data_IF_351028384796
#
_entry.id   IF_351028384796
#
_cell.length_a   1.000
_cell.length_b   1.000
_cell.length_c   1.000
_cell.angle_alpha   90.00
_cell.angle_beta   90.00
_cell.angle_gamma   90.00
#
_symmetry.space_group_name_H-M   'P 1'
#
loop_
_entity.id
_entity.type
_entity.pdbx_description
1 polymer ?
#
# COMPACT_ATOMS: atom_id res chain seq x y z
N UNK A 1 -41.60 -2.80 13.08
CA UNK A 1 -41.53 -2.06 14.32
C UNK A 1 -40.09 -0.64 13.68
N UNK A 2 -40.14 0.40 13.16
CA UNK A 2 -39.61 1.29 12.27
C UNK A 2 -38.68 1.74 13.23
N UNK A 3 -37.04 1.74 13.58
CA UNK A 3 -36.43 2.57 13.73
C UNK A 3 -36.11 3.68 13.22
N UNK A 4 -35.72 4.59 14.47
CA UNK A 4 -35.43 5.69 13.83
C UNK A 4 -34.07 6.13 12.70
N UNK A 5 -33.67 5.37 12.93
CA UNK A 5 -32.11 4.81 11.87
C UNK A 5 -32.81 4.30 10.46
N UNK A 6 -34.14 4.17 10.40
CA UNK A 6 -34.42 3.82 9.20
C UNK A 6 -35.21 5.52 8.48
N UNK A 7 -35.42 6.44 9.63
CA UNK A 7 -35.84 7.14 8.94
C UNK A 7 -34.32 8.29 8.34
N UNK A 8 -33.60 7.99 8.68
CA UNK A 8 -32.25 8.53 8.17
C UNK A 8 -31.66 8.29 6.77
N UNK A 9 -32.71 7.11 6.37
CA UNK A 9 -31.40 7.11 4.91
C UNK A 9 -31.99 7.20 3.56
N UNK A 10 -33.38 8.30 3.24
CA UNK A 10 -33.67 9.41 2.58
C UNK A 10 -32.30 10.03 2.60
N UNK A 11 -32.35 10.75 3.64
CA UNK A 11 -31.20 12.12 4.21
C UNK A 11 -29.59 10.63 3.88
N UNK A 12 -29.36 9.82 3.69
CA UNK A 12 -28.08 8.98 3.50
C UNK A 12 -27.93 9.46 1.80
N UNK A 13 -28.85 9.06 0.59
CA UNK A 13 -28.14 9.43 -0.56
C UNK A 13 -28.06 10.62 -0.74
N UNK A 14 -28.98 11.86 -0.36
CA UNK A 14 -28.58 13.16 -0.38
C UNK A 14 -27.43 13.80 0.50
N UNK A 15 -26.79 13.39 1.82
CA UNK A 15 -25.77 13.47 2.19
C UNK A 15 -24.48 12.89 1.45
N UNK A 16 -24.51 11.84 0.84
CA UNK A 16 -23.54 10.98 0.12
C UNK A 16 -23.36 11.53 -1.06
N UNK A 17 -24.36 12.28 -2.08
CA UNK A 17 -24.44 13.08 -2.83
C UNK A 17 -23.55 14.39 -2.32
N UNK A 18 -24.11 15.10 -1.56
CA UNK A 18 -22.78 16.04 -1.23
C UNK A 18 -21.52 16.02 -0.88
N UNK A 19 -21.03 14.99 -0.13
CA UNK A 19 -19.60 14.99 0.12
C UNK A 19 -19.37 13.98 -1.17
N UNK A 20 -19.69 13.14 -2.22
CA UNK A 20 -18.88 13.33 -3.23
C UNK A 20 -18.95 14.63 -4.02
N UNK A 21 -19.44 15.50 -3.97
CA UNK A 21 -19.67 16.68 -4.39
C UNK A 21 -18.63 17.51 -4.19
N UNK A 22 -18.90 17.70 -2.49
CA UNK A 22 -17.63 18.44 -2.17
C UNK A 22 -16.26 17.92 -2.46
N UNK A 23 -15.91 16.35 -2.12
CA UNK A 23 -14.70 15.84 -2.40
C UNK A 23 -14.16 16.13 -3.62
N UNK A 24 -14.72 16.11 -4.66
CA UNK A 24 -14.51 16.12 -5.80
C UNK A 24 -14.22 18.00 -6.45
N UNK A 25 -15.06 18.79 -5.42
CA UNK A 25 -14.40 20.25 -6.21
C UNK A 25 -13.03 20.33 -5.07
N UNK A 26 -12.75 20.07 -3.66
CA UNK A 26 -12.11 19.70 -3.13
C UNK A 26 -10.43 19.69 -3.59
N UNK A 27 -10.60 18.33 -4.88
CA UNK A 27 -9.57 17.83 -5.64
C UNK A 27 -9.07 18.27 -6.34
N UNK A 28 -10.52 19.19 -7.27
CA UNK A 28 -10.24 20.24 -8.66
C UNK A 28 -9.41 21.14 -8.21
N UNK A 29 -9.88 21.82 -7.03
CA UNK A 29 -9.56 23.36 -6.74
C UNK A 29 -8.21 23.46 -5.48
N UNK A 30 -8.02 22.33 -5.10
CA UNK A 30 -7.21 22.33 -3.95
C UNK A 30 -6.18 21.16 -4.43
N UNK A 31 -5.88 20.35 -5.50
CA UNK A 31 -5.02 19.28 -5.34
C UNK A 31 -3.45 19.70 -5.01
N UNK A 32 -2.82 20.54 -4.71
CA UNK A 32 -1.84 20.52 -4.42
C UNK A 32 -1.63 19.89 -3.08
N UNK A 33 -2.71 20.67 -2.16
CA UNK A 33 -2.50 20.54 -0.44
C UNK A 33 -2.98 19.06 -0.43
N UNK A 34 -4.07 18.65 -1.11
CA UNK A 34 -4.86 17.32 -1.40
C UNK A 34 -3.49 16.08 -1.99
N UNK A 35 -2.55 16.62 -2.67
CA UNK A 35 -1.23 15.29 -2.90
C UNK A 35 -0.46 15.43 -1.77
N UNK A 36 -0.24 16.15 -0.51
CA UNK A 36 0.13 15.79 0.45
C UNK A 36 -0.02 14.80 1.47
N UNK A 37 -1.66 14.20 0.92
CA UNK A 37 -1.87 13.15 1.86
C UNK A 37 -0.56 11.91 0.83
N UNK A 38 -0.15 11.70 -0.24
CA UNK A 38 0.47 11.09 -1.18
C UNK A 38 0.14 9.86 -1.53
N UNK A 39 0.53 8.73 -1.33
CA UNK A 39 0.00 7.67 -1.99
C UNK A 39 -1.25 6.95 -1.63
N UNK A 40 -1.64 7.31 -0.72
CA UNK A 40 -2.77 6.48 0.05
C UNK A 40 -3.86 7.51 -0.39
N UNK A 41 -4.26 8.99 -0.56
CA UNK A 41 -4.89 10.01 -1.70
C UNK A 41 -5.40 8.58 -2.87
N UNK A 42 -4.10 8.09 -3.58
CA UNK A 42 -4.18 7.60 -4.83
C UNK A 42 -4.91 6.00 -4.75
N UNK A 43 -4.48 5.40 -3.45
CA UNK A 43 -5.91 4.23 -2.97
C UNK A 43 -6.97 4.40 -2.82
N UNK A 44 -7.42 5.84 -2.38
CA UNK A 44 -8.52 5.87 -1.62
C UNK A 44 -9.31 5.73 -3.21
N UNK A 45 -8.69 7.30 -4.48
CA UNK A 45 -9.18 6.96 -5.48
C UNK A 45 -9.89 6.08 -6.22
N UNK A 46 -8.84 5.24 -6.15
CA UNK A 46 -9.11 3.56 -6.67
C UNK A 46 -10.38 2.83 -6.33
N UNK A 47 -10.53 3.11 -4.58
CA UNK A 47 -11.92 2.48 -4.02
C UNK A 47 -13.42 3.07 -4.65
N UNK A 48 -12.86 4.76 -5.29
CA UNK A 48 -13.97 5.16 -5.99
C UNK A 48 -14.44 5.48 -7.32
N UNK A 49 -13.40 4.76 -7.80
CA UNK A 49 -13.36 4.67 -9.30
C UNK A 49 -14.59 4.44 -10.03
N UNK A 50 -15.53 3.57 -9.27
CA UNK A 50 -17.02 3.14 -10.21
C UNK A 50 -18.43 4.34 -9.67
N UNK A 51 -17.85 5.38 -9.14
CA UNK A 51 -18.67 6.41 -8.34
C UNK A 51 -18.74 7.70 -10.01
N UNK A 52 -19.80 7.69 -10.73
CA UNK A 52 -19.35 8.49 -11.85
C UNK A 52 -18.90 9.71 -11.65
N UNK A 53 -19.18 10.79 -10.50
CA UNK A 53 -18.14 12.16 -10.53
C UNK A 53 -16.32 11.81 -10.70
N UNK A 54 -16.07 10.56 -9.50
CA UNK A 54 -14.69 10.32 -9.64
C UNK A 54 -14.47 9.66 -10.59
N UNK A 55 -15.02 9.19 -11.54
CA UNK A 55 -14.80 8.64 -13.25
C UNK A 55 -14.52 9.57 -13.93
N UNK A 56 -15.39 10.95 -13.73
CA UNK A 56 -15.13 12.24 -14.66
C UNK A 56 -13.43 12.49 -13.68
N UNK A 57 -13.33 12.88 -12.87
CA UNK A 57 -12.12 13.35 -12.21
C UNK A 57 -11.04 12.38 -12.86
N UNK A 58 -11.09 11.27 -12.97
CA UNK A 58 -10.25 10.37 -12.92
C UNK A 58 -9.54 10.35 -14.23
N UNK A 59 -10.56 10.64 -15.62
CA UNK A 59 -10.54 11.19 -16.35
C UNK A 59 -9.68 12.54 -16.92
N UNK A 60 -10.11 13.12 -16.27
CA UNK A 60 -9.63 15.02 -16.80
C UNK A 60 -8.25 15.19 -16.03
N UNK A 61 -8.04 14.47 -15.17
CA UNK A 61 -6.41 15.04 -14.87
C UNK A 61 -5.43 14.31 -13.50
N UNK A 62 -6.12 12.76 -13.00
CA UNK A 62 -4.91 12.62 -12.32
C UNK A 62 -4.26 11.03 -12.67
N UNK A 63 -4.36 10.83 -13.99
CA UNK A 63 -3.97 9.45 -14.52
C UNK A 63 -2.71 10.31 -14.53
N UNK A 64 -2.40 11.38 -15.33
CA UNK A 64 -0.83 11.78 -15.65
C UNK A 64 0.21 12.19 -14.50
N UNK A 65 -0.73 12.45 -13.27
CA UNK A 65 -0.32 13.20 -11.81
C UNK A 65 -0.69 11.59 -10.71
N UNK A 66 -1.03 10.77 -10.81
CA UNK A 66 -0.81 9.39 -10.00
C UNK A 66 0.66 9.02 -9.75
N UNK A 67 1.12 8.65 -11.17
CA UNK A 67 2.82 8.32 -10.91
C UNK A 67 3.65 9.12 -9.84
N UNK A 68 3.29 11.07 -9.75
CA UNK A 68 4.07 11.78 -9.16
C UNK A 68 3.32 11.30 -7.44
N UNK A 69 2.12 11.27 -7.11
CA UNK A 69 1.53 11.11 -6.12
C UNK A 69 2.13 9.81 -5.58
N UNK A 70 2.00 8.62 -6.02
CA UNK A 70 2.33 7.53 -5.42
C UNK A 70 4.16 7.51 -5.28
N UNK A 71 5.02 8.41 -5.27
CA UNK A 71 5.91 8.76 -5.06
C UNK A 71 6.00 9.20 -3.97
N UNK A 72 5.15 9.56 -3.30
CA UNK A 72 5.15 10.50 -2.00
C UNK A 72 4.80 9.74 -0.82
N UNK A 73 5.12 9.63 -0.01
CA UNK A 73 5.26 8.64 1.24
C UNK A 73 4.02 9.12 1.79
N UNK A 74 3.11 8.30 2.57
CA UNK A 74 1.75 8.78 3.20
C UNK A 74 2.61 9.24 4.49
N UNK A 75 1.82 10.68 5.08
CA UNK A 75 2.54 11.19 6.39
C UNK A 75 2.00 10.22 7.59
N UNK A 76 2.42 9.74 8.54
CA UNK A 76 1.30 9.05 9.80
C UNK A 76 0.28 9.41 10.04
N UNK A 77 0.21 10.93 10.06
CA UNK A 77 -1.07 11.95 10.69
C UNK A 77 -2.01 10.95 9.47
N UNK A 78 -2.07 11.20 8.33
CA UNK A 78 -3.17 10.98 7.67
C UNK A 78 -3.56 9.30 7.80
N UNK A 79 -3.30 8.20 8.60
CA UNK A 79 -2.92 6.78 8.03
C UNK A 79 -3.88 6.47 9.56
N UNK A 80 -3.53 8.10 10.70
CA UNK A 80 -4.46 7.86 12.21
C UNK A 80 -5.78 8.17 12.13
N UNK A 81 -5.87 9.24 10.66
CA UNK A 81 -7.54 9.78 10.49
C UNK A 81 -8.19 8.67 9.52
N UNK A 82 -7.67 7.45 9.08
CA UNK A 82 -8.40 6.87 8.26
C UNK A 82 -9.23 5.70 9.22
N UNK A 83 -9.01 5.78 10.87
CA UNK A 83 -9.40 4.88 11.70
C UNK A 83 -10.13 5.77 13.13
N UNK A 84 -11.08 5.47 13.35
CA UNK A 84 -11.80 6.28 15.00
C UNK A 84 -9.96 5.88 15.87
N UNK A 85 -10.47 7.20 16.74
CA UNK A 85 -9.70 7.39 17.89
C UNK A 85 -9.35 5.69 19.17
N UNK A 86 -10.92 5.19 18.98
CA UNK A 86 -10.85 4.37 19.72
C UNK A 86 -10.29 3.25 19.26
N UNK A 87 -10.63 2.55 17.24
CA UNK A 87 -9.89 1.64 17.21
C UNK A 87 -8.51 1.80 17.42
N UNK A 88 -7.65 2.76 17.01
CA UNK A 88 -5.99 3.56 17.28
C UNK A 88 -6.12 2.35 19.01
N UNK A 89 -6.67 3.61 19.78
CA UNK A 89 -6.45 3.42 21.53
C UNK A 89 -6.57 1.54 21.52
N UNK A 90 -7.43 0.83 20.65
CA UNK A 90 -7.71 -0.29 21.41
C UNK A 90 -6.48 -1.51 20.31
N UNK A 91 -5.66 -1.33 19.50
CA UNK A 91 -5.35 -1.54 18.41
C UNK A 91 -3.82 -1.84 19.18
N UNK A 92 -3.21 -0.34 19.61
CA UNK A 92 -2.35 0.20 20.38
C UNK A 92 -2.12 -0.87 21.47
N UNK A 93 -2.95 -0.61 22.05
CA UNK A 93 -2.96 -1.16 23.43
C UNK A 93 -2.83 -2.91 23.41
N UNK A 94 -3.31 -3.34 21.98
CA UNK A 94 -2.82 -4.87 21.79
C UNK A 94 -1.52 -4.86 21.17
N UNK A 95 -1.05 -4.24 20.84
CA UNK A 95 0.29 -4.57 20.08
C UNK A 95 1.47 -3.19 21.03
N UNK A 96 1.45 -2.87 22.39
CA UNK A 96 2.14 -2.87 22.89
C UNK A 96 2.07 -3.35 24.42
N UNK A 97 0.93 -3.96 24.62
CA UNK A 97 0.72 -4.50 26.22
C UNK A 97 0.15 -5.61 26.07
N UNK A 98 -0.09 -6.66 25.13
CA UNK A 98 -0.88 -7.69 25.34
C UNK A 98 0.47 -8.66 25.03
N UNK A 99 0.77 -9.79 25.72
CA UNK A 99 1.61 -10.88 25.13
C UNK A 99 1.28 -11.53 24.65
N UNK A 100 2.22 -12.06 23.84
CA UNK A 100 1.81 -13.35 22.85
C UNK A 100 0.91 -14.29 23.71
N UNK A 101 0.10 -15.11 22.63
CA UNK A 101 -1.11 -15.89 23.09
C UNK A 101 -1.66 -15.60 24.23
N UNK A 102 -2.06 -14.42 24.33
CA UNK A 102 -2.82 -13.72 25.16
C UNK A 102 -3.67 -12.82 24.16
N UNK A 103 -3.56 -12.69 22.72
CA UNK A 103 -4.26 -11.69 22.01
C UNK A 103 -6.02 -12.13 21.57
N UNK A 104 -6.19 -13.28 22.27
CA UNK A 104 -7.39 -13.81 21.19
C UNK A 104 -8.86 -13.43 21.84
N UNK A 105 -9.01 -12.84 23.13
CA UNK A 105 -9.68 -11.97 24.17
C UNK A 105 -10.15 -10.95 23.36
N UNK A 106 -8.96 -9.77 23.34
CA UNK A 106 -8.29 -8.33 22.74
C UNK A 106 -9.36 -8.51 21.41
N UNK A 107 -8.64 -9.64 20.12
CA UNK A 107 -9.01 -9.07 18.95
C UNK A 107 -10.68 -9.50 18.75
N UNK A 108 -11.24 -10.83 19.78
CA UNK A 108 -12.86 -10.91 19.95
C UNK A 108 -13.35 -9.60 20.14
N UNK A 109 -12.98 -8.82 20.77
CA UNK A 109 -13.60 -7.32 21.32
C UNK A 109 -13.68 -6.59 20.50
N UNK A 110 -12.49 -6.32 19.57
CA UNK A 110 -12.12 -5.81 18.50
C UNK A 110 -12.99 -5.88 17.61
N UNK A 111 -13.34 -7.14 16.96
CA UNK A 111 -13.74 -7.81 16.23
C UNK A 111 -15.38 -7.47 16.10
N UNK A 112 -15.79 -7.45 17.12
CA UNK A 112 -17.26 -7.60 17.87
C UNK A 112 -17.60 -6.30 18.04
N UNK A 113 -16.96 -5.70 18.06
CA UNK A 113 -17.31 -3.72 18.05
C UNK A 113 -16.82 -3.20 17.00
N UNK A 114 -15.88 -3.08 16.44
CA UNK A 114 -15.56 -2.75 15.07
C UNK A 114 -15.86 -3.20 13.63
N UNK A 115 -15.65 -4.39 13.90
CA UNK A 115 -15.70 -4.93 12.35
C UNK A 115 -16.69 -6.36 11.96
N UNK A 116 -17.64 -6.67 13.27
CA UNK A 116 -19.32 -7.25 12.98
C UNK A 116 -20.10 -6.84 13.40
N UNK A 117 -19.95 -5.77 11.97
CA UNK A 117 -21.27 -4.46 12.57
C UNK A 117 -21.55 -4.57 10.90
N UNK A 118 -22.39 -3.81 9.98
CA UNK A 118 -22.88 -3.24 9.11
C UNK A 118 -21.52 -2.15 8.36
N UNK A 119 -20.48 -2.58 7.00
CA UNK A 119 -20.07 -2.08 6.63
C UNK A 119 -18.27 -2.17 7.76
N UNK A 120 -18.44 -3.10 8.67
CA UNK A 120 -17.12 -3.07 9.48
C UNK A 120 -16.04 -3.55 8.95
N UNK A 121 -15.95 -4.85 7.90
CA UNK A 121 -14.98 -4.77 7.44
C UNK A 121 -14.38 -4.31 6.40
N UNK A 122 -14.86 -3.69 5.62
CA UNK A 122 -14.50 -2.25 4.60
C UNK A 122 -13.64 -1.74 5.28
N UNK A 123 -13.10 -1.37 6.81
CA UNK A 123 -12.74 -0.35 7.40
C UNK A 123 -11.19 -1.40 7.67
N UNK A 124 -11.14 -2.88 7.02
CA UNK A 124 -9.71 -3.51 7.44
C UNK A 124 -9.08 -2.97 7.21
N UNK A 125 -8.61 -2.47 5.57
CA UNK A 125 -7.65 -2.26 4.70
C UNK A 125 -7.14 -1.01 5.59
N UNK A 126 -8.02 0.46 5.82
CA UNK A 126 -7.91 1.23 6.35
C UNK A 126 -6.92 0.95 7.35
N UNK A 127 -7.50 -0.43 8.51
CA UNK A 127 -6.42 -0.68 9.43
C UNK A 127 -5.54 -1.27 9.07
N UNK A 128 -5.51 -2.19 8.45
CA UNK A 128 -3.92 -2.78 7.65
C UNK A 128 -3.16 -1.56 7.58
N UNK A 129 -3.05 -0.34 6.51
CA UNK A 129 -2.55 1.41 6.66
C UNK A 129 -2.14 1.65 7.98
N UNK A 130 -3.21 1.68 8.93
CA UNK A 130 -2.83 2.35 10.38
C UNK A 130 -1.54 1.52 10.72
N UNK A 131 -1.72 -0.03 10.77
CA UNK A 131 -0.71 -0.61 11.21
C UNK A 131 0.82 -0.94 10.39
N UNK A 132 0.75 -0.88 9.66
CA UNK A 132 1.99 -0.50 8.55
C UNK A 132 2.34 1.02 8.54
N UNK A 133 1.96 1.82 8.76
CA UNK A 133 2.63 3.40 8.41
C UNK A 133 2.02 4.23 9.63
N UNK A 134 1.10 4.08 10.97
CA UNK A 134 0.59 5.08 11.36
C UNK A 134 1.73 4.34 12.83
N UNK A 135 1.66 3.23 12.91
CA UNK A 135 2.31 2.63 14.25
C UNK A 135 3.70 1.83 14.10
N UNK A 136 4.66 2.58 14.30
CA UNK A 136 6.04 1.90 14.77
C UNK A 136 6.88 1.32 15.68
N UNK A 137 6.68 0.46 16.47
CA UNK A 137 6.81 -0.04 17.23
C UNK A 137 8.44 0.43 17.89
N UNK A 138 8.73 1.09 19.32
CA UNK A 138 9.99 1.00 19.91
C UNK A 138 10.76 -1.15 19.93
N UNK A 139 12.18 -0.42 20.09
CA UNK A 139 12.75 -1.92 19.83
C UNK A 139 12.47 -2.47 21.54
N UNK A 140 12.39 -1.26 22.46
CA UNK A 140 12.08 -2.45 23.61
C UNK A 140 10.21 -2.71 23.33
N UNK A 141 9.30 -2.41 22.75
CA UNK A 141 8.54 -2.65 22.38
C UNK A 141 8.68 -4.28 21.54
N UNK A 142 8.81 -4.41 20.71
CA UNK A 142 9.47 -5.55 19.96
C UNK A 142 10.12 -6.50 20.50
N UNK A 143 10.99 -6.22 21.38
CA UNK A 143 11.68 -7.14 22.48
C UNK A 143 11.10 -7.82 23.93
N UNK A 144 9.96 -6.81 23.73
CA UNK A 144 9.02 -7.46 25.13
C UNK A 144 8.06 -8.55 24.35
N UNK A 145 7.81 -9.30 24.20
CA UNK A 145 7.21 -10.86 23.65
C UNK A 145 5.76 -9.92 23.46
N UNK A 146 5.48 -8.70 23.47
CA UNK A 146 3.94 -8.54 22.71
C UNK A 146 3.47 -9.51 21.48
N UNK A 147 2.13 -9.36 21.04
CA UNK A 147 1.97 -9.31 19.82
C UNK A 147 2.44 -8.99 18.81
N UNK A 148 3.22 -8.98 17.82
CA UNK A 148 3.62 -8.35 16.91
C UNK A 148 2.49 -7.93 16.05
N UNK A 149 2.74 -6.06 14.92
CA UNK A 149 2.22 -5.87 13.98
C UNK A 149 1.49 -7.24 12.89
N UNK A 150 2.61 -7.87 12.33
CA UNK A 150 2.52 -8.93 11.13
C UNK A 150 1.41 -9.99 11.96
N UNK A 151 1.23 -10.34 13.03
CA UNK A 151 0.49 -11.63 13.42
C UNK A 151 -1.16 -10.58 13.43
N UNK A 152 -1.25 -9.51 14.32
CA UNK A 152 -2.61 -8.69 13.99
C UNK A 152 -3.02 -8.53 12.50
N UNK A 153 -2.19 -8.04 11.17
CA UNK A 153 -2.94 -7.85 10.06
C UNK A 153 -2.92 -9.55 9.54
N UNK A 154 -2.48 -10.29 10.05
CA UNK A 154 -2.64 -12.13 9.76
C UNK A 154 -4.20 -12.46 9.97
N UNK A 155 -4.35 -11.86 11.00
CA UNK A 155 -6.01 -12.08 11.84
C UNK A 155 -6.50 -11.19 11.38
N UNK A 156 -6.57 -9.99 11.08
CA UNK A 156 -7.29 -9.06 10.27
C UNK A 156 -7.82 -9.82 8.91
N UNK A 157 -6.56 -10.15 7.59
CA UNK A 157 -7.02 -10.65 6.93
C UNK A 157 -8.01 -11.88 7.18
N UNK A 158 -7.88 -13.20 7.98
CA UNK A 158 -9.06 -14.09 8.57
C UNK A 158 -10.72 -13.57 8.79
N UNK A 159 -10.34 -12.15 8.84
CA UNK A 159 -12.05 -11.23 8.84
C UNK A 159 -12.58 -10.98 8.36
N UNK A 160 -11.84 -10.84 6.91
CA UNK A 160 -12.30 -10.81 5.45
C UNK A 160 -13.34 -11.51 5.20
N UNK A 161 -14.82 -11.61 4.95
CA UNK A 161 -16.09 -12.48 4.39
C UNK A 161 -15.94 -11.95 2.88
N UNK A 162 -15.78 -10.96 2.46
CA UNK A 162 -16.09 -10.47 0.86
C UNK A 162 -14.75 -10.31 0.55
N UNK A 163 -14.39 -11.16 -0.84
CA UNK A 163 -13.46 -11.01 -1.98
C UNK A 163 -12.77 -9.74 -2.19
N UNK A 164 -13.38 -8.86 -2.38
CA UNK A 164 -12.85 -7.16 -2.56
C UNK A 164 -12.34 -6.79 -1.15
N UNK A 165 -12.52 -7.47 0.09
CA UNK A 165 -12.50 -6.56 1.00
C UNK A 165 -10.76 -7.17 1.66
N UNK A 166 -11.04 -8.16 0.78
CA UNK A 166 -9.50 -8.89 1.28
C UNK A 166 -8.51 -8.11 0.06
N UNK A 167 -8.98 -8.43 -1.26
CA UNK A 167 -8.04 -7.42 -1.97
C UNK A 167 -7.50 -6.62 -1.37
N UNK A 168 -8.61 -5.59 -1.21
CA UNK A 168 -8.28 -4.16 -1.11
C UNK A 168 -7.52 -4.14 0.83
N UNK A 169 -7.19 -5.50 1.59
CA UNK A 169 -6.57 -5.54 2.50
C UNK A 169 -5.24 -5.90 2.23
N UNK A 170 -5.00 -6.60 0.95
CA UNK A 170 -3.92 -7.34 0.87
C UNK A 170 -3.18 -6.07 -0.33
N UNK A 171 -3.68 -5.29 -1.10
CA UNK A 171 -3.17 -4.03 -1.43
C UNK A 171 -2.81 -2.79 -0.64
N UNK A 172 -3.36 -2.80 0.74
CA UNK A 172 -3.29 -2.25 1.36
C UNK A 172 -1.42 -2.96 1.91
N UNK A 173 -1.61 -3.92 2.30
CA UNK A 173 -0.31 -3.85 3.14
C UNK A 173 0.94 -3.87 2.16
N UNK A 174 0.77 -4.55 0.63
CA UNK A 174 1.75 -4.55 -0.16
C UNK A 174 2.17 -2.61 -0.87
N UNK A 175 1.25 -2.12 -0.18
CA UNK A 175 0.98 -0.59 -0.90
C UNK A 175 2.70 0.17 -1.06
N UNK A 176 3.04 -0.17 -0.06
CA UNK A 176 4.60 0.61 0.15
C UNK A 176 5.43 -0.40 -0.77
N UNK A 177 5.14 -1.08 -1.11
CA UNK A 177 6.27 -1.90 -1.73
C UNK A 177 6.05 -1.88 -2.70
N UNK A 178 4.87 -1.17 -3.44
CA UNK A 178 4.95 -0.88 -4.88
C UNK A 178 5.84 0.38 -5.89
N UNK A 179 6.13 0.99 -4.59
CA UNK A 179 6.96 2.46 -5.15
C UNK A 179 7.84 2.30 -4.09
N UNK A 180 8.82 1.42 -3.32
CA UNK A 180 9.93 1.44 -2.09
C UNK A 180 11.03 1.98 -2.82
N UNK A 181 11.57 2.96 -2.10
CA UNK A 181 12.64 3.34 -2.35
C UNK A 181 13.74 3.54 -1.41
N UNK A 182 14.81 2.91 -1.30
CA UNK A 182 15.80 2.83 -0.08
C UNK A 182 16.13 3.90 0.33
N UNK A 183 16.23 5.12 -0.15
CA UNK A 183 16.67 6.40 -0.22
C UNK A 183 15.45 7.10 0.93
N UNK A 184 14.10 7.27 1.04
CA UNK A 184 13.00 7.82 1.02
C UNK A 184 11.82 6.53 2.28
N UNK A 185 12.31 5.49 1.89
CA UNK A 185 10.97 4.32 2.16
C UNK A 185 11.86 4.14 3.56
N UNK A 186 10.65 3.99 4.48
CA UNK A 186 10.95 3.59 5.74
C UNK A 186 10.50 2.00 5.68
N UNK A 187 11.45 1.37 6.32
CA UNK A 187 11.39 -0.75 6.11
C UNK A 187 10.49 -0.62 7.18
N UNK A 188 9.90 -0.11 8.26
CA UNK A 188 8.75 -0.25 9.04
C UNK A 188 7.42 -0.32 8.22
N UNK A 189 6.84 0.30 6.86
CA UNK A 189 5.85 -0.08 6.14
C UNK A 189 6.02 -1.12 5.44
N UNK A 190 7.46 -1.93 5.12
CA UNK A 190 7.26 -2.79 4.01
C UNK A 190 7.70 -4.01 5.02
N UNK A 191 7.68 -4.20 5.89
CA UNK A 191 8.58 -5.20 7.04
C UNK A 191 7.13 -6.27 7.55
N UNK A 192 6.00 -5.28 7.73
CA UNK A 192 4.93 -6.29 8.28
C UNK A 192 4.53 -7.66 7.16
N UNK A 193 4.63 -7.04 6.27
CA UNK A 193 3.88 -8.15 5.01
C UNK A 193 5.13 -9.24 5.19
N UNK A 194 6.71 -8.82 4.90
CA UNK A 194 7.08 -10.27 5.01
C UNK A 194 7.29 -10.98 5.97
N UNK A 195 7.25 -10.25 7.36
CA UNK A 195 7.56 -11.35 8.46
C UNK A 195 6.15 -11.58 8.50
N UNK A 196 4.86 -11.53 7.58
CA UNK A 196 3.62 -12.08 8.00
C UNK A 196 4.01 -13.38 7.05
N UNK A 197 4.49 -13.00 5.80
CA UNK A 197 4.70 -14.82 4.91
C UNK A 197 6.00 -15.42 5.72
N UNK A 198 6.80 -15.12 6.20
CA UNK A 198 8.25 -15.63 6.87
C UNK A 198 7.37 -16.71 8.32
N UNK A 199 6.54 -15.91 9.04
CA UNK A 199 6.36 -16.45 10.54
C UNK A 199 5.12 -17.62 9.98
N UNK A 200 4.35 -17.38 8.63
CA UNK A 200 2.93 -18.40 8.34
C UNK A 200 3.83 -19.32 7.46
N UNK A 201 4.86 -19.31 6.65
CA UNK A 201 5.14 -20.50 5.79
C UNK A 201 4.80 -22.02 6.02
N UNK A 202 5.71 -21.77 7.33
CA UNK A 202 5.41 -23.41 8.34
C UNK A 202 4.61 -24.16 8.65
N UNK A 203 3.65 -23.24 8.68
CA UNK A 203 2.17 -23.65 9.77
C UNK A 203 0.67 -23.10 8.74
N UNK A 204 1.03 -22.25 8.05
CA UNK A 204 -0.25 -21.94 7.41
C UNK A 204 0.29 -20.97 6.28
N UNK A 205 0.69 -22.34 5.66
CA UNK A 205 0.85 -22.02 4.33
C UNK A 205 0.18 -21.00 3.19
N UNK A 206 -0.63 -21.33 3.42
CA UNK A 206 -2.04 -20.80 2.74
C UNK A 206 -2.26 -19.18 2.91
N UNK A 207 -1.86 -18.76 3.60
CA UNK A 207 -0.98 -17.36 3.99
C UNK A 207 0.07 -16.83 2.88
N UNK A 208 0.39 -17.37 3.03
CA UNK A 208 1.78 -17.26 2.71
C UNK A 208 1.91 -17.30 1.05
N UNK A 209 0.83 -18.15 -0.15
CA UNK A 209 0.99 -18.54 -0.79
C UNK A 209 0.03 -17.65 -1.46
N UNK A 210 -1.60 -17.08 -0.77
CA UNK A 210 -2.17 -16.14 -1.35
C UNK A 210 -1.29 -14.82 -1.16
N UNK A 211 -0.42 -14.13 -0.41
CA UNK A 211 -0.06 -13.26 -0.41
C UNK A 211 1.36 -13.11 -1.39
N UNK A 212 1.80 -14.07 -1.28
CA UNK A 212 2.95 -14.02 -2.70
C UNK A 212 2.42 -14.16 -4.60
N UNK A 213 1.20 -14.82 -4.24
CA UNK A 213 0.47 -14.71 -5.40
C UNK A 213 -0.45 -13.45 -5.67
N UNK A 214 -0.71 -12.62 -4.58
CA UNK A 214 -1.33 -11.69 -4.83
C UNK A 214 -0.49 -10.48 -4.75
N UNK A 215 1.25 -10.25 -4.52
CA UNK A 215 1.98 -9.46 -4.47
C UNK A 215 2.05 -9.81 -6.11
N UNK A 216 2.49 -10.63 -6.78
CA UNK A 216 2.93 -10.59 -8.32
C UNK A 216 1.71 -10.26 -8.88
N UNK A 217 0.40 -10.25 -8.59
CA UNK A 217 -0.77 -10.02 -9.44
C UNK A 217 -0.66 -8.53 -9.54
N UNK A 218 0.09 -7.63 -8.48
CA UNK A 218 0.20 -6.40 -7.96
C UNK A 218 1.39 -6.34 -9.13
N UNK A 219 2.21 -6.37 -9.15
CA UNK A 219 3.59 -6.65 -9.95
C UNK A 219 3.41 -6.43 -11.86
N UNK A 220 2.18 -7.70 -12.09
CA UNK A 220 1.48 -7.52 -12.83
C UNK A 220 1.00 -6.14 -13.70
N UNK A 221 0.04 -6.17 -12.82
CA UNK A 221 -1.09 -5.85 -13.19
C UNK A 221 -1.81 -4.17 -12.43
N UNK A 222 -1.03 -3.91 -11.32
CA UNK A 222 -1.21 -2.95 -10.89
C UNK A 222 -1.14 -1.69 -11.71
N UNK A 223 0.02 -1.18 -12.32
CA UNK A 223 0.03 -0.33 -13.98
C UNK A 223 0.82 -1.21 -14.76
N UNK A 224 -0.06 -1.54 -15.74
CA UNK A 224 0.69 -2.27 -17.02
C UNK A 224 2.11 -1.09 -17.43
N UNK A 225 1.83 -0.03 -17.62
CA UNK A 225 2.80 0.94 -17.74
C UNK A 225 4.07 1.18 -17.25
N UNK A 226 4.15 0.69 -16.34
CA UNK A 226 4.83 0.82 -14.90
C UNK A 226 5.67 -0.63 -14.54
N UNK A 227 5.15 -1.83 -14.92
CA UNK A 227 4.92 -3.15 -14.14
C UNK A 227 6.47 -2.87 -14.18
N UNK A 228 7.82 -3.18 -15.06
CA UNK A 228 9.27 -3.35 -14.52
C UNK A 228 9.71 -2.24 -13.67
N UNK A 229 9.03 -0.69 -13.64
CA UNK A 229 9.88 0.02 -11.88
C UNK A 229 9.06 -0.61 -10.83
N UNK A 230 7.51 -1.51 -11.12
CA UNK A 230 7.19 -1.48 -9.80
C UNK A 230 7.66 -3.23 -9.63
N UNK A 231 8.16 -4.18 -10.75
CA UNK A 231 8.98 -5.34 -10.42
C UNK A 231 10.32 -4.35 -9.60
N UNK A 232 11.03 -3.72 -9.60
CA UNK A 232 12.57 -3.33 -9.41
C UNK A 232 12.05 -2.78 -8.00
N UNK A 233 11.15 -1.81 -7.38
CA UNK A 233 10.63 -1.24 -6.13
C UNK A 233 10.88 -2.41 -4.94
N UNK A 234 9.85 -3.60 -6.03
CA UNK A 234 9.40 -5.12 -4.91
C UNK A 234 10.78 -5.83 -4.67
N UNK A 235 11.72 -5.89 -5.69
CA UNK A 235 12.83 -6.70 -5.59
C UNK A 235 13.48 -6.17 -4.73
N UNK A 236 13.75 -4.51 -4.65
CA UNK A 236 14.41 -3.79 -3.90
C UNK A 236 13.69 -3.82 -2.05
N UNK A 237 13.07 -3.84 -2.35
CA UNK A 237 12.04 -4.10 -0.51
C UNK A 237 12.13 -5.84 -0.36
N UNK A 238 12.71 -6.58 -1.05
CA UNK A 238 12.72 -8.08 -0.64
C UNK A 238 14.27 -7.57 -0.10
N UNK A 239 15.27 -7.06 -1.02
CA UNK A 239 16.78 -6.93 -0.67
C UNK A 239 16.99 -5.79 0.72
N UNK A 240 16.32 -4.73 0.91
CA UNK A 240 16.26 -4.04 2.00
C UNK A 240 16.03 -4.57 3.09
N UNK A 241 15.00 -5.77 3.45
CA UNK A 241 14.41 -6.28 4.20
C UNK A 241 15.32 -7.47 4.81
N UNK A 242 16.29 -8.02 3.78
CA UNK A 242 17.71 -8.46 3.88
C UNK A 242 18.39 -7.80 4.78
N UNK A 243 18.71 -6.75 3.78
CA UNK A 243 19.80 -6.16 4.16
C UNK A 243 19.73 -5.42 6.02
N UNK A 244 18.30 -5.27 5.95
CA UNK A 244 18.05 -4.31 7.52
C UNK A 244 18.19 -5.48 8.59
N UNK A 245 18.09 -6.55 8.51
CA UNK A 245 18.04 -7.93 9.56
C UNK A 245 16.83 -8.33 9.96
N UNK A 246 15.75 -7.69 8.78
CA UNK A 246 14.26 -7.67 9.26
C UNK A 246 13.92 -9.41 8.90
N UNK A 247 14.21 -10.06 8.43
CA UNK A 247 14.81 -11.42 7.72
C UNK A 247 16.34 -11.65 7.62
N UNK A 248 16.70 -13.13 8.10
CA UNK A 248 18.14 -13.48 7.83
C UNK A 248 18.73 -13.39 6.58
N UNK A 249 17.03 -14.41 5.39
CA UNK A 249 17.94 -14.58 4.16
C UNK A 249 16.66 -14.93 3.43
N UNK A 250 16.66 -14.74 2.20
CA UNK A 250 14.97 -15.57 1.80
C UNK A 250 15.20 -16.88 1.45
N UNK A 251 15.79 -17.70 1.89
CA UNK A 251 15.70 -19.15 1.41
C UNK A 251 14.79 -19.23 2.20
N UNK A 252 14.40 -18.77 3.60
CA UNK A 252 12.53 -19.36 4.22
C UNK A 252 11.83 -19.36 3.36
N UNK A 253 11.58 -18.65 2.12
CA UNK A 253 10.35 -18.40 0.99
C UNK A 253 11.08 -19.57 0.28
N UNK A 254 12.37 -19.18 -0.46
CA UNK A 254 12.57 -19.90 -1.82
C UNK A 254 13.44 -21.12 -1.74
N UNK A 255 13.76 -21.85 -0.36
CA UNK A 255 13.58 -23.14 -0.20
C UNK A 255 12.62 -23.70 0.72
N UNK A 256 11.40 -23.63 0.61
CA UNK A 256 10.19 -24.24 1.32
C UNK A 256 9.34 -24.98 0.98
N UNK A 257 9.63 -26.16 0.92
CA UNK A 257 8.90 -27.39 0.59
C UNK A 257 7.83 -27.47 0.33
N UNK A 258 6.96 -26.35 1.33
CA UNK A 258 5.25 -26.46 1.81
C UNK A 258 4.82 -25.49 0.75
N UNK A 259 5.22 -24.39 0.23
CA UNK A 259 5.16 -23.19 -0.38
C UNK A 259 4.83 -24.03 -2.10
N UNK A 260 3.89 -23.06 -2.45
CA UNK A 260 3.31 -23.92 -3.68
C UNK A 260 5.04 -23.49 -5.26
N UNK A 261 5.19 -24.96 -5.50
CA UNK A 261 5.69 -25.47 -6.05
C UNK A 261 5.96 -23.92 -7.26
N UNK A 262 5.09 -23.68 -8.07
CA UNK A 262 5.22 -23.05 -9.13
C UNK A 262 5.49 -21.43 -8.79
N UNK A 263 4.64 -21.25 -7.16
CA UNK A 263 5.30 -19.73 -6.66
C UNK A 263 6.55 -19.47 -6.18
N UNK A 264 7.26 -20.71 -5.65
CA UNK A 264 8.61 -20.86 -4.94
C UNK A 264 9.57 -20.40 -6.58
N UNK A 265 9.64 -21.08 -7.62
CA UNK A 265 10.01 -21.07 -8.96
C UNK A 265 9.59 -19.25 -9.31
N UNK A 266 8.69 -18.85 -9.46
CA UNK A 266 8.48 -17.63 -10.27
C UNK A 266 8.90 -16.53 -8.62
N UNK A 267 9.13 -16.99 -7.71
CA UNK A 267 9.91 -16.65 -6.40
C UNK A 267 11.27 -16.34 -7.09
N UNK A 268 12.43 -17.46 -6.82
CA UNK A 268 13.45 -17.29 -7.38
C UNK A 268 13.95 -16.61 -8.49
N UNK A 269 12.98 -16.84 -9.72
CA UNK A 269 13.04 -16.60 -10.77
C UNK A 269 13.09 -14.86 -10.76
N UNK A 270 11.97 -14.30 -10.06
CA UNK A 270 12.12 -12.73 -9.61
C UNK A 270 12.98 -12.52 -9.35
N UNK A 271 13.55 -12.54 -8.23
CA UNK A 271 14.70 -12.08 -7.28
C UNK A 271 15.90 -12.14 -7.93
N UNK A 272 16.12 -13.12 -8.84
CA UNK A 272 17.14 -13.82 -9.88
C UNK A 272 17.58 -12.15 -11.06
N UNK A 273 16.09 -12.16 -11.20
CA UNK A 273 16.22 -10.60 -12.33
C UNK A 273 16.47 -9.81 -11.82
N UNK A 274 17.98 -9.55 -12.00
CA UNK A 274 18.97 -7.85 -11.92
C UNK A 274 18.04 -6.72 -12.28
N UNK A 275 18.57 -5.82 -11.35
CA UNK A 275 17.94 -4.24 -12.04
C UNK A 275 18.82 -4.12 -12.24
N UNK A 276 19.44 -3.38 -13.38
CA UNK A 276 20.31 -2.78 -14.83
C UNK A 276 20.38 -1.43 -13.90
N UNK A 277 21.11 -2.09 -12.92
CA UNK A 277 22.35 -0.53 -12.21
C UNK A 277 23.41 -0.22 -13.05
N UNK A 278 23.24 0.17 -14.33
CA UNK A 278 24.25 1.19 -14.99
C UNK A 278 23.31 1.93 -15.79
N UNK A 279 22.72 3.10 -15.43
CA UNK A 279 22.88 4.44 -16.33
C UNK A 279 22.08 5.93 -15.57
N UNK A 280 22.85 5.83 -14.20
CA UNK A 280 23.22 7.47 -13.89
C UNK A 280 24.44 7.85 -15.28
N UNK A 281 24.33 8.09 -16.25
CA UNK A 281 24.74 9.11 -17.13
C UNK A 281 24.19 9.42 -18.08
N UNK A 282 22.74 9.92 -18.57
CA UNK A 282 22.76 10.73 -19.78
C UNK A 282 21.21 11.07 -18.96
N UNK A 283 21.28 12.35 -18.10
CA UNK A 283 19.76 13.06 -18.43
C UNK A 283 20.33 14.45 -17.65
N UNK A 284 20.84 15.29 -17.91
CA UNK A 284 21.14 16.44 -17.53
C UNK A 284 22.47 17.13 -19.08
N UNK A 285 21.50 18.01 -20.19
CA UNK A 285 21.54 18.65 -20.33
C UNK A 285 20.51 19.37 -20.82
N UNK A 286 20.17 20.50 -21.23
CA UNK A 286 18.78 21.39 -21.65
C UNK A 286 19.44 21.18 -22.80
N UNK A 287 18.21 20.71 -23.97
CA UNK A 287 18.25 21.04 -25.21
C UNK A 287 18.41 22.51 -25.92
N UNK A 288 19.40 23.42 -26.39
CA UNK A 288 18.98 24.90 -26.21
C UNK A 288 19.25 24.70 -27.44
N UNK A 289 18.15 24.69 -28.31
CA UNK A 289 17.61 24.77 -29.45
C UNK A 289 17.85 26.56 -30.57
N UNK A 290 18.64 26.97 -30.03
CA UNK A 290 19.31 27.95 -30.57
C UNK A 290 20.69 28.25 -31.05
N UNK A 291 21.31 27.24 -31.38
CA UNK A 291 22.66 27.10 -32.28
C UNK A 291 22.87 27.02 -33.39
N UNK A 292 21.33 26.43 -33.73
CA UNK A 292 21.56 25.57 -35.44
C UNK A 292 21.25 26.82 -36.83
N UNK A 293 21.10 27.75 -36.09
CA UNK A 293 20.26 28.56 -37.21
C UNK A 293 21.61 29.64 -38.10
N UNK A 294 22.55 29.67 -37.73
CA UNK A 294 23.81 30.50 -38.20
C UNK A 294 24.73 29.56 -38.38
N UNK A 295 24.83 28.50 -39.23
CA UNK A 295 25.88 28.02 -40.13
C UNK A 295 25.48 27.80 -41.26
N UNK A 296 23.96 27.71 -42.25
CA UNK A 296 23.25 27.51 -42.93
C UNK A 296 23.64 28.93 -44.25
N UNK A 297 24.12 30.03 -43.62
CA UNK A 297 23.91 31.53 -44.61
C UNK A 297 25.35 31.48 -45.39
N UNK A 298 26.42 31.48 -44.85
CA UNK A 298 27.59 31.57 -45.00
C UNK A 298 28.05 30.56 -46.63
N UNK A 299 27.07 29.85 -47.43
CA UNK A 299 27.51 29.37 -48.54
C UNK A 299 26.85 29.58 -49.83
N UNK A 300 26.61 30.72 -49.88
CA UNK A 300 26.09 31.22 -51.40
C UNK A 300 26.86 33.26 -51.69
N UNK A 301 27.53 32.80 -51.87
CA UNK A 301 27.90 34.68 -52.02
C UNK A 301 29.74 33.87 -51.96
N UNK A 302 29.87 33.34 -53.18
CA UNK A 302 31.54 33.22 -53.80
C UNK A 302 31.96 32.03 -55.19
N UNK A 303 31.29 32.86 -56.22
CA UNK A 303 31.69 32.20 -57.06
C UNK A 303 29.90 32.60 -58.61
#
# INVERSE_FOLDING_TARGET
MDCEECKSVENLGDCREKLVSFCVSVLRDHIQVCKLIGRDLVRCLHELVLVPKFQELWKESVLGRVADICRIGTPGWSTALAISPEMETQLLFMMNNVKWGNQKRYQLWFAKKHLMVPGGEERIPDIVRFICCGYHPSNEVMQSGVIARWAVIGWLLTRCSKSYVQANAKLALFYDWLFFDEGKGNVMNIEPAMLLMVNSVSQYTDITNMLLEFLFLLVENYEVQRKEAIGACVRNAFGVLVKKGVVPSLEILTCCEKLSPMLRQKLVAFLSSASPEETEKSCVQPIDEASKAMELENRVCSN
#
